data_IF_961898908057
#
_entry.id   IF_961898908057
#
_cell.length_a   1.000
_cell.length_b   1.000
_cell.length_c   1.000
_cell.angle_alpha   90.00
_cell.angle_beta   90.00
_cell.angle_gamma   90.00
#
_symmetry.space_group_name_H-M   'P 1'
#
loop_
_entity.id
_entity.type
_entity.pdbx_description
1 polymer ?
#
# COMPACT_ATOMS: atom_id res chain seq x y z
N UNK A 1 -9.15 19.41 8.63
CA UNK A 1 -8.27 18.37 7.96
C UNK A 1 -8.95 17.19 7.92
N UNK A 2 -8.83 16.23 7.18
CA UNK A 2 -9.16 14.70 6.81
C UNK A 2 -7.96 13.82 6.91
N UNK A 3 -8.29 12.56 7.40
CA UNK A 3 -7.11 11.04 7.46
C UNK A 3 -7.66 11.15 6.35
N UNK A 4 -6.90 10.14 5.37
CA UNK A 4 -7.47 9.33 3.99
C UNK A 4 -6.69 8.34 4.46
N UNK A 5 -6.87 7.18 4.47
CA UNK A 5 -6.38 5.80 4.00
C UNK A 5 -6.97 4.92 3.10
N UNK A 6 -6.04 4.10 2.77
CA UNK A 6 -6.25 3.01 1.54
C UNK A 6 -7.22 2.06 2.44
N UNK A 7 -7.42 0.76 1.46
CA UNK A 7 -8.47 0.12 2.04
C UNK A 7 -7.46 -1.07 2.65
N UNK A 8 -6.39 -1.11 2.61
CA UNK A 8 -5.29 -1.91 2.92
C UNK A 8 -4.47 -1.67 4.34
N UNK A 9 -4.94 -0.47 5.13
CA UNK A 9 -4.44 -0.16 5.95
C UNK A 9 -5.28 -0.88 7.14
N UNK A 10 -4.38 -0.98 8.20
CA UNK A 10 -4.83 -1.19 9.69
C UNK A 10 -4.44 -0.32 10.61
N UNK A 11 -5.10 0.29 11.44
CA UNK A 11 -4.96 0.97 12.90
C UNK A 11 -4.59 -0.38 14.07
N UNK A 12 -3.46 0.18 14.39
CA UNK A 12 -2.99 -0.62 15.22
C UNK A 12 -2.80 -0.06 16.60
N UNK A 13 -2.11 1.37 16.63
CA UNK A 13 -1.83 2.50 17.98
C UNK A 13 -2.71 3.21 17.29
N UNK A 14 -2.40 4.60 18.44
CA UNK A 14 -3.16 5.56 18.68
C UNK A 14 -2.75 6.75 17.45
N UNK A 15 -4.41 7.47 16.99
CA UNK A 15 -4.09 8.20 16.13
C UNK A 15 -4.54 10.17 16.64
N UNK A 16 -3.74 10.24 18.05
CA UNK A 16 -4.10 11.20 18.96
C UNK A 16 -2.69 11.97 18.46
N UNK A 17 -1.82 11.85 17.90
CA UNK A 17 -0.78 12.87 17.73
C UNK A 17 -1.22 13.28 16.27
N UNK A 18 -2.21 13.12 15.85
CA UNK A 18 -2.41 13.35 14.04
C UNK A 18 -3.47 15.03 14.26
N UNK A 19 -3.95 14.76 15.30
CA UNK A 19 -4.79 15.94 16.29
C UNK A 19 -4.14 16.73 16.56
N UNK A 20 -2.59 17.10 16.93
CA UNK A 20 -2.06 17.81 17.43
C UNK A 20 -1.20 18.38 16.30
N UNK A 21 -1.07 18.22 15.01
CA UNK A 21 -0.26 19.07 13.86
C UNK A 21 -1.35 20.30 13.61
N UNK A 22 -0.66 21.28 13.46
CA UNK A 22 -0.68 22.23 13.23
C UNK A 22 -0.03 22.73 11.88
N UNK A 23 -1.06 23.21 11.08
CA UNK A 23 -0.86 23.56 9.64
C UNK A 23 -0.68 24.77 9.68
N UNK A 24 0.86 25.30 8.96
CA UNK A 24 0.84 26.78 8.67
C UNK A 24 0.81 27.02 6.91
N UNK A 25 0.01 26.26 6.22
CA UNK A 25 -0.03 26.57 4.65
C UNK A 25 0.32 25.39 3.96
N UNK A 26 0.72 24.36 4.43
CA UNK A 26 1.63 23.00 4.10
C UNK A 26 0.21 22.08 3.71
N UNK A 27 0.20 21.36 2.25
CA UNK A 27 -1.33 20.66 1.86
C UNK A 27 -1.63 19.56 2.86
N UNK A 28 -0.65 18.47 3.22
CA UNK A 28 -0.77 16.98 4.06
C UNK A 28 0.35 17.05 5.25
N UNK A 29 0.20 16.52 5.94
CA UNK A 29 1.28 15.61 6.36
C UNK A 29 1.09 14.28 6.01
N UNK A 30 2.12 13.91 5.57
CA UNK A 30 2.42 12.17 4.85
C UNK A 30 3.52 11.76 4.89
N UNK A 31 3.74 10.52 4.80
CA UNK A 31 5.01 9.45 5.47
C UNK A 31 5.84 9.03 4.14
N UNK A 32 6.72 9.11 3.93
CA UNK A 32 7.67 8.58 2.94
C UNK A 32 7.35 7.66 2.41
N UNK A 33 7.70 7.17 0.80
CA UNK A 33 7.37 5.63 0.73
C UNK A 33 9.21 4.83 1.13
N UNK A 34 9.09 3.71 0.62
CA UNK A 34 10.15 3.06 0.92
C UNK A 34 11.50 4.04 -0.49
N UNK A 35 13.12 3.63 0.54
CA UNK A 35 13.86 4.28 -0.85
C UNK A 35 13.88 4.68 -2.43
N UNK A 36 13.69 2.82 -2.06
CA UNK A 36 13.71 2.37 -3.39
C UNK A 36 12.96 2.88 -4.54
N UNK A 37 11.48 3.00 -4.08
CA UNK A 37 10.16 3.95 -5.00
C UNK A 37 10.99 5.29 -4.62
N UNK A 38 11.41 6.20 -3.78
CA UNK A 38 11.48 7.20 -3.92
C UNK A 38 12.32 7.64 -4.51
N UNK A 39 13.73 7.08 -4.40
CA UNK A 39 14.68 6.97 -5.83
C UNK A 39 14.33 7.21 -6.83
N UNK A 40 13.89 6.16 -7.51
CA UNK A 40 12.85 6.09 -8.76
C UNK A 40 12.03 6.66 -9.23
N UNK A 41 11.48 7.33 -8.29
CA UNK A 41 10.42 7.98 -8.66
C UNK A 41 10.92 9.42 -8.87
N UNK A 42 11.67 10.10 -7.98
CA UNK A 42 12.36 11.46 -8.31
C UNK A 42 13.27 11.48 -9.84
N UNK A 43 13.93 10.43 -10.21
CA UNK A 43 14.58 10.54 -11.40
C UNK A 43 13.72 10.41 -12.61
N UNK A 44 12.50 9.15 -12.59
CA UNK A 44 11.24 8.92 -13.59
C UNK A 44 10.65 10.54 -13.99
N UNK A 45 9.88 11.04 -12.57
CA UNK A 45 9.38 12.37 -12.86
C UNK A 45 10.39 13.70 -13.02
N UNK A 46 11.61 13.45 -13.52
CA UNK A 46 12.41 14.76 -13.57
C UNK A 46 12.37 15.60 -12.11
N UNK A 47 11.67 14.99 -11.39
CA UNK A 47 12.10 16.40 -9.39
C UNK A 47 13.08 15.96 -8.93
N UNK A 48 13.83 16.04 -8.64
CA UNK A 48 14.85 15.86 -7.76
C UNK A 48 14.75 15.75 -6.25
N UNK A 49 13.51 16.70 -6.18
CA UNK A 49 13.54 17.02 -4.63
C UNK A 49 12.60 15.65 -4.22
N UNK A 50 12.11 14.68 -5.25
CA UNK A 50 11.18 13.59 -4.52
C UNK A 50 12.20 12.34 -4.37
N UNK A 51 13.35 12.53 -4.66
CA UNK A 51 13.97 11.27 -4.93
C UNK A 51 14.42 11.31 -2.80
N UNK A 52 13.93 12.29 -2.05
CA UNK A 52 13.99 12.32 -0.91
C UNK A 52 12.89 12.86 -0.25
N UNK A 53 11.97 13.05 -0.92
CA UNK A 53 10.28 13.73 -0.56
C UNK A 53 9.36 12.75 -0.92
N UNK A 54 9.51 11.73 -2.01
CA UNK A 54 8.06 11.14 -2.21
C UNK A 54 7.53 10.36 -1.15
N UNK A 55 5.98 10.83 -1.16
CA UNK A 55 5.84 9.89 -0.11
C UNK A 55 4.71 9.00 -0.45
N UNK A 56 4.01 8.01 0.54
CA UNK A 56 2.96 6.88 -0.30
C UNK A 56 1.94 7.35 0.18
N UNK A 57 1.08 7.45 -0.89
CA UNK A 57 -0.42 8.60 -0.90
C UNK A 57 -1.46 7.54 -0.01
N UNK A 58 -1.24 6.16 0.45
CA UNK A 58 -2.01 5.05 1.03
C UNK A 58 -2.16 6.12 3.29
N UNK A 59 -1.89 7.07 3.30
CA UNK A 59 -1.95 7.75 4.49
C UNK A 59 -1.86 8.80 4.05
N UNK A 60 -2.54 9.90 4.25
CA UNK A 60 -2.84 11.53 3.61
C UNK A 60 -3.19 12.45 4.58
N UNK A 61 -3.21 13.18 5.95
CA UNK A 61 -3.81 13.49 6.73
C UNK A 61 -4.26 15.14 5.87
N UNK A 62 -4.70 15.13 4.88
CA UNK A 62 -5.22 16.47 4.32
C UNK A 62 -5.43 17.96 5.47
N UNK A 63 -4.73 19.15 4.94
CA UNK A 63 -5.33 20.38 4.93
C UNK A 63 -6.60 20.60 4.17
N UNK A 64 -7.72 20.35 4.40
CA UNK A 64 -9.06 20.40 3.30
C UNK A 64 -8.99 22.27 3.50
N UNK A 65 -8.80 23.01 3.81
CA UNK A 65 -8.83 24.56 3.55
C UNK A 65 -8.03 24.75 2.75
N UNK A 66 -6.60 24.60 2.72
CA UNK A 66 -5.47 24.80 1.84
C UNK A 66 -5.97 24.44 0.50
N UNK A 67 -6.65 23.34 0.11
CA UNK A 67 -6.84 22.07 -0.89
C UNK A 67 -7.42 22.90 -1.39
N UNK A 68 -8.84 23.60 -0.51
CA UNK A 68 -10.25 24.34 -1.53
C UNK A 68 -9.21 25.61 -2.01
N UNK A 69 -8.61 26.34 -0.83
CA UNK A 69 -7.69 27.64 -1.11
C UNK A 69 -7.39 27.64 -2.40
N UNK A 70 -6.30 26.61 -2.74
CA UNK A 70 -5.33 26.58 -3.69
C UNK A 70 -5.81 26.21 -4.69
N UNK A 71 -6.98 25.34 -4.69
CA UNK A 71 -8.04 24.49 -5.95
C UNK A 71 -6.92 23.56 -6.51
N UNK A 72 -6.55 22.46 -5.54
CA UNK A 72 -5.38 21.64 -5.50
C UNK A 72 -6.20 20.34 -6.74
N UNK A 73 -7.78 20.28 -6.25
CA UNK A 73 -8.34 19.51 -6.68
C UNK A 73 -8.18 19.89 -8.75
N UNK A 74 -8.49 21.03 -9.35
CA UNK A 74 -7.98 21.10 -10.32
C UNK A 74 -6.63 21.09 -11.32
N UNK A 75 -5.75 21.27 -10.01
CA UNK A 75 -3.93 21.28 -10.38
C UNK A 75 -3.83 20.24 -10.76
N UNK A 76 -4.59 19.33 -9.70
CA UNK A 76 -4.14 17.35 -9.98
C UNK A 76 -4.61 16.98 -11.34
N UNK A 77 -5.73 16.98 -11.36
CA UNK A 77 -6.31 17.23 -12.72
C UNK A 77 -5.48 17.58 -14.05
N UNK A 78 -5.09 18.82 -14.29
CA UNK A 78 -3.81 19.51 -15.14
C UNK A 78 -2.86 18.66 -15.33
N UNK A 79 -1.84 18.14 -14.01
CA UNK A 79 -1.25 16.94 -14.05
C UNK A 79 -1.17 15.73 -14.51
N UNK A 80 -2.17 15.08 -14.36
CA UNK A 80 -3.04 14.24 -14.83
C UNK A 80 -3.11 14.07 -16.37
N UNK A 81 -4.13 15.18 -16.95
CA UNK A 81 -3.63 15.98 -18.26
C UNK A 81 -2.39 15.19 -18.90
N UNK A 82 -1.96 16.05 -18.27
CA UNK A 82 -0.46 16.62 -18.74
C UNK A 82 0.49 16.19 -19.30
N UNK A 83 0.66 14.78 -17.79
CA UNK A 83 1.86 13.78 -17.65
C UNK A 83 1.12 12.42 -17.89
N UNK A 84 -0.24 12.19 -17.89
CA UNK A 84 -0.46 10.82 -17.94
C UNK A 84 0.76 9.83 -18.74
N UNK A 85 1.91 9.99 -19.55
CA UNK A 85 2.68 8.96 -19.96
C UNK A 85 3.78 8.70 -19.11
N UNK A 86 4.10 9.67 -18.13
CA UNK A 86 4.85 9.53 -17.22
C UNK A 86 4.50 8.80 -15.60
N UNK A 87 3.17 9.29 -15.31
CA UNK A 87 2.25 8.37 -13.65
C UNK A 87 2.43 6.91 -13.92
N UNK A 88 3.33 5.89 -12.97
CA UNK A 88 3.36 4.89 -12.80
C UNK A 88 2.38 4.39 -11.96
N UNK A 89 2.79 5.07 -10.57
CA UNK A 89 1.96 5.08 -9.59
C UNK A 89 0.51 6.18 -9.53
N UNK A 90 -0.05 6.21 -10.71
CA UNK A 90 -1.37 7.48 -11.05
C UNK A 90 -1.63 8.44 -10.09
N UNK A 91 -2.75 8.20 -9.03
CA UNK A 91 -2.89 9.62 -8.31
C UNK A 91 -1.67 9.77 -6.72
N UNK A 92 -0.80 8.86 -6.31
CA UNK A 92 0.31 8.62 -6.07
C UNK A 92 1.47 10.23 -6.87
N UNK A 93 1.96 9.69 -7.86
CA UNK A 93 2.32 10.40 -8.43
C UNK A 93 1.78 11.89 -8.83
N UNK A 94 0.57 12.04 -8.92
CA UNK A 94 -0.01 13.39 -8.93
C UNK A 94 0.41 14.11 -7.96
N UNK A 95 -0.30 13.53 -6.49
CA UNK A 95 0.23 14.21 -5.69
C UNK A 95 0.98 14.32 -4.81
N UNK A 96 2.38 13.65 -5.17
CA UNK A 96 3.61 13.95 -5.02
C UNK A 96 4.59 15.43 -5.94
N UNK A 97 4.00 15.12 -7.01
CA UNK A 97 4.18 16.37 -8.14
C UNK A 97 4.11 17.66 -7.59
N UNK A 98 2.75 17.80 -6.93
CA UNK A 98 1.34 18.82 -6.94
C UNK A 98 2.30 19.30 -5.42
N UNK A 99 2.49 18.42 -4.31
CA UNK A 99 2.79 18.86 -2.82
C UNK A 99 4.09 19.00 -2.96
N UNK A 100 4.93 19.21 -3.54
CA UNK A 100 6.49 19.26 -3.92
C UNK A 100 6.54 20.13 -2.90
N UNK A 101 7.25 20.62 -1.26
CA UNK A 101 8.01 21.75 -0.75
C UNK A 101 6.76 22.01 -0.08
N UNK A 102 5.55 21.28 0.04
CA UNK A 102 3.95 21.78 0.60
C UNK A 102 3.88 20.53 1.77
N UNK A 103 4.89 20.01 2.29
CA UNK A 103 4.59 18.78 3.55
C UNK A 103 4.32 18.43 4.46
N UNK A 104 3.95 18.31 5.56
CA UNK A 104 4.59 18.14 7.07
C UNK A 104 5.13 16.39 7.05
N UNK A 105 6.51 16.15 6.76
CA UNK A 105 7.06 14.46 6.88
C UNK A 105 6.90 13.91 8.23
N UNK A 106 5.69 12.97 8.49
CA UNK A 106 5.37 12.01 10.04
C UNK A 106 6.76 11.10 9.63
N UNK A 107 6.69 10.30 11.09
CA UNK A 107 7.36 9.42 11.41
C UNK A 107 6.79 7.91 10.86
N UNK A 108 7.48 7.33 10.18
CA UNK A 108 7.21 5.92 9.47
C UNK A 108 6.12 5.01 10.07
N UNK A 109 6.25 4.96 11.51
CA UNK A 109 5.11 4.43 12.32
C UNK A 109 3.62 4.62 11.93
N UNK A 110 3.36 6.14 11.51
CA UNK A 110 2.13 6.25 10.64
C UNK A 110 1.49 5.49 9.15
N UNK A 111 2.71 5.04 8.83
CA UNK A 111 2.38 4.15 7.61
C UNK A 111 3.63 3.08 7.11
N UNK A 112 3.42 2.66 8.28
CA UNK A 112 4.27 1.03 8.65
C UNK A 112 4.26 0.14 6.77
N UNK A 113 4.61 0.58 5.80
CA UNK A 113 4.40 -0.63 4.73
C UNK A 113 5.00 -1.85 4.76
N UNK A 114 4.39 -3.07 4.60
CA UNK A 114 4.69 -3.88 4.82
C UNK A 114 3.96 -4.93 3.84
N UNK A 115 4.73 -5.90 3.06
CA UNK A 115 3.57 -6.24 1.70
C UNK A 115 3.73 -8.50 2.25
N UNK A 116 2.75 -8.94 2.15
CA UNK A 116 2.54 -9.98 2.73
C UNK A 116 3.28 -10.89 1.16
N UNK A 117 3.51 -10.44 0.52
CA UNK A 117 4.49 -11.01 -0.58
C UNK A 117 6.16 -10.83 -0.35
N UNK A 118 6.89 -10.34 0.79
CA UNK A 118 7.97 -9.91 1.72
C UNK A 118 7.50 -11.47 1.98
N UNK A 119 7.60 -12.31 2.38
CA UNK A 119 7.27 -13.65 3.27
C UNK A 119 7.78 -14.72 2.11
N UNK A 120 7.84 -14.71 0.85
CA UNK A 120 8.23 -15.21 0.21
C UNK A 120 9.66 -15.19 -0.78
N UNK A 121 10.53 -13.58 -0.30
CA UNK A 121 11.60 -13.66 0.17
C UNK A 121 12.13 -14.09 1.33
N UNK A 122 11.75 -14.15 2.47
CA UNK A 122 12.22 -14.09 3.70
C UNK A 122 12.87 -15.60 3.63
N UNK A 123 14.00 -14.91 3.25
CA UNK A 123 15.29 -16.76 3.07
C UNK A 123 16.29 -16.27 4.07
N UNK A 124 16.33 -15.57 4.84
CA UNK A 124 17.09 -14.77 5.90
C UNK A 124 16.40 -14.56 6.88
N UNK A 125 15.45 -14.64 7.88
CA UNK A 125 15.29 -14.30 9.31
C UNK A 125 15.50 -13.03 9.43
N UNK A 126 14.49 -12.09 8.46
CA UNK A 126 13.59 -11.00 8.98
C UNK A 126 12.55 -11.24 8.86
N UNK A 127 12.09 -11.55 10.12
CA UNK A 127 10.85 -11.58 10.67
C UNK A 127 10.19 -10.01 10.54
N UNK A 128 8.66 -10.45 10.23
CA UNK A 128 8.04 -8.99 10.47
C UNK A 128 8.12 -8.09 11.28
N UNK A 129 8.42 -8.01 12.25
CA UNK A 129 8.62 -7.67 14.23
C UNK A 129 9.43 -6.31 13.95
N UNK A 130 11.20 -6.68 12.97
CA UNK A 130 12.02 -6.13 12.44
C UNK A 130 10.88 -4.54 11.78
N UNK A 131 10.15 -4.85 10.85
CA UNK A 131 9.05 -3.51 10.62
C UNK A 131 8.15 -3.27 11.26
N UNK A 132 7.13 -4.22 12.03
CA UNK A 132 5.96 -3.59 12.71
C UNK A 132 6.05 -3.93 14.09
N UNK A 133 6.81 -2.79 14.86
CA UNK A 133 7.25 -2.55 15.95
C UNK A 133 6.11 -2.54 16.85
N UNK A 134 6.36 -2.28 18.39
CA UNK A 134 5.51 -1.46 19.23
C UNK A 134 4.86 -0.24 18.72
N UNK A 135 5.56 0.86 18.45
CA UNK A 135 5.39 1.96 18.46
C UNK A 135 4.06 2.12 16.89
N UNK A 136 4.17 1.34 16.12
CA UNK A 136 3.52 1.16 14.83
C UNK A 136 2.20 1.33 14.77
N UNK A 137 1.70 2.81 14.22
CA UNK A 137 0.28 3.12 14.37
C UNK A 137 -0.80 2.67 13.44
N UNK A 138 -0.11 2.74 11.65
CA UNK A 138 -0.64 2.40 10.70
C UNK A 138 0.05 1.23 9.99
N UNK A 139 -0.52 -0.28 9.79
CA UNK A 139 0.35 -1.19 9.04
C UNK A 139 -0.83 -1.16 7.71
N UNK A 140 0.29 -1.11 6.80
CA UNK A 140 -0.22 -0.79 5.56
C UNK A 140 0.13 -1.77 4.90
N UNK A 141 -0.33 -2.67 3.85
CA UNK A 141 -0.24 -3.80 3.39
C UNK A 141 -0.34 -4.07 1.91
N UNK A 142 0.96 -3.25 1.17
CA UNK A 142 0.83 -2.86 0.16
C UNK A 142 1.06 -4.48 -0.22
N UNK A 143 1.12 -4.56 -2.18
CA UNK A 143 1.64 -5.66 -3.35
C UNK A 143 0.28 -6.05 -3.30
N UNK A 144 0.07 -7.66 -3.81
CA UNK A 144 -0.81 -8.42 -4.70
C UNK A 144 -1.42 -9.22 -3.83
N UNK A 145 -0.80 -9.73 -2.58
CA UNK A 145 -1.26 -10.72 -1.55
C UNK A 145 -1.73 -9.91 -0.74
N UNK A 146 -2.42 -9.99 -0.05
CA UNK A 146 -3.54 -9.27 0.91
C UNK A 146 -3.97 -10.28 2.41
N UNK A 147 -3.74 -9.44 3.51
CA UNK A 147 -4.22 -10.77 4.73
C UNK A 147 -5.39 -11.26 4.88
N UNK A 148 -6.38 -10.60 3.62
CA UNK A 148 -8.00 -11.28 3.99
C UNK A 148 -7.75 -12.38 3.21
N UNK A 149 -6.69 -12.82 2.16
CA UNK A 149 -6.36 -14.02 1.09
C UNK A 149 -6.66 -15.07 1.62
N UNK A 150 -6.75 -16.49 1.32
CA UNK A 150 -7.07 -17.78 2.14
C UNK A 150 -5.53 -18.20 2.11
N UNK A 151 -4.43 -17.57 1.13
CA UNK A 151 -3.22 -17.81 1.36
C UNK A 151 -2.27 -17.36 2.43
N UNK A 152 -2.62 -16.20 2.76
CA UNK A 152 -1.93 -15.10 3.36
C UNK A 152 -1.56 -15.56 4.99
N UNK A 153 -1.55 -17.11 4.92
CA UNK A 153 -1.22 -17.54 6.65
C UNK A 153 0.10 -17.28 7.12
N UNK A 154 0.38 -16.36 7.57
CA UNK A 154 1.59 -16.13 7.96
C UNK A 154 1.31 -15.08 9.43
N UNK A 155 2.32 -14.91 10.17
CA UNK A 155 2.12 -14.09 11.55
C UNK A 155 1.86 -12.54 11.71
N UNK A 156 2.05 -12.42 10.70
CA UNK A 156 1.84 -11.02 10.27
C UNK A 156 0.51 -10.65 9.56
N UNK A 157 -0.46 -11.81 9.26
CA UNK A 157 -1.70 -11.27 9.05
C UNK A 157 -2.39 -11.07 10.48
N UNK A 158 -1.91 -11.46 11.67
CA UNK A 158 -2.68 -11.67 12.75
C UNK A 158 -3.78 -10.46 12.92
N UNK A 159 -3.03 -8.96 12.65
CA UNK A 159 -3.30 -7.37 13.00
C UNK A 159 -4.91 -7.25 12.30
N UNK A 160 -4.68 -7.89 11.00
CA UNK A 160 -5.55 -8.13 10.10
C UNK A 160 -6.71 -8.61 10.40
N UNK A 161 -6.58 -10.11 10.86
CA UNK A 161 -7.49 -10.96 11.15
C UNK A 161 -7.96 -10.32 13.10
N UNK A 162 -7.66 -9.99 13.69
CA UNK A 162 -7.63 -9.55 15.43
C UNK A 162 -8.93 -8.50 14.74
N UNK A 163 -8.75 -7.42 13.82
CA UNK A 163 -9.73 -5.99 13.07
C UNK A 163 -11.20 -6.78 12.81
N UNK A 164 -10.59 -7.77 11.69
CA UNK A 164 -11.58 -8.53 10.89
C UNK A 164 -12.87 -9.41 11.68
N UNK A 165 -12.10 -10.32 12.81
CA UNK A 165 -12.48 -10.76 13.95
C UNK A 165 -13.75 -9.90 14.97
N UNK A 166 -13.46 -8.48 14.71
CA UNK A 166 -14.12 -7.66 15.56
C UNK A 166 -14.91 -6.46 14.85
N UNK A 167 -15.16 -6.79 13.97
CA UNK A 167 -15.56 -6.38 12.37
C UNK A 167 -17.02 -6.74 12.57
N UNK A 168 -18.12 -6.33 11.69
CA UNK A 168 -19.19 -6.73 11.05
C UNK A 168 -19.12 -8.00 10.18
N UNK A 169 -18.03 -7.72 9.57
CA UNK A 169 -17.57 -9.01 8.62
C UNK A 169 -17.44 -9.91 8.95
N UNK A 170 -16.66 -10.34 10.47
CA UNK A 170 -16.40 -11.46 10.39
C UNK A 170 -16.51 -12.62 10.30
N UNK A 171 -18.23 -12.59 9.81
CA UNK A 171 -18.58 -14.04 9.16
C UNK A 171 -17.95 -14.43 7.75
N UNK A 172 -17.65 -13.35 6.98
CA UNK A 172 -17.70 -13.15 5.62
C UNK A 172 -16.34 -14.16 5.56
N UNK A 173 -16.46 -15.18 3.99
CA UNK A 173 -15.25 -16.19 3.98
C UNK A 173 -13.96 -15.05 3.81
N UNK A 174 -12.86 -15.49 3.91
CA UNK A 174 -11.77 -14.58 3.60
C UNK A 174 -11.60 -15.22 2.14
N UNK A 175 -10.97 -14.20 0.93
CA UNK A 175 -10.87 -14.11 -0.52
C UNK A 175 -10.27 -15.08 -0.81
N UNK A 176 -10.91 -16.01 -2.17
CA UNK A 176 -10.20 -16.99 -3.07
C UNK A 176 -9.60 -16.30 -4.30
N UNK A 177 -8.44 -16.91 -4.63
CA UNK A 177 -7.67 -16.74 -5.74
C UNK A 177 -8.56 -17.04 -7.04
N UNK A 178 -9.29 -15.41 -7.93
CA UNK A 178 -10.24 -15.75 -8.48
C UNK A 178 -9.28 -15.53 -10.02
N UNK A 179 -8.28 -14.34 -10.37
CA UNK A 179 -7.67 -14.49 -11.20
C UNK A 179 -6.16 -15.26 -11.46
N UNK A 180 -5.68 -14.93 -12.85
CA UNK A 180 -4.18 -15.92 -13.06
C UNK A 180 -3.39 -15.43 -12.67
N UNK A 181 -3.25 -14.32 -12.16
CA UNK A 181 -2.51 -13.32 -11.29
C UNK A 181 -2.48 -13.91 -9.75
N UNK A 182 -3.71 -13.88 -9.39
CA UNK A 182 -3.62 -14.37 -7.76
C UNK A 182 -3.50 -16.18 -7.83
N UNK A 183 -4.14 -16.51 -8.67
CA UNK A 183 -3.45 -17.82 -8.77
C UNK A 183 -2.03 -18.58 -8.63
N UNK A 184 -1.00 -17.51 -9.76
CA UNK A 184 -0.10 -17.58 -9.51
C UNK A 184 0.52 -17.19 -8.18
N UNK A 185 0.31 -16.00 -7.73
CA UNK A 185 0.60 -15.84 -5.98
C UNK A 185 0.66 -17.25 -4.96
N UNK A 186 -0.69 -17.28 -5.21
CA UNK A 186 -1.62 -18.49 -4.15
C UNK A 186 -0.17 -19.79 -4.15
N UNK A 187 0.11 -20.34 -5.51
CA UNK A 187 0.68 -21.15 -5.85
C UNK A 187 2.30 -21.31 -5.16
N UNK A 188 3.07 -19.83 -5.20
CA UNK A 188 4.02 -19.44 -5.00
C UNK A 188 3.94 -19.63 -3.01
N UNK A 189 3.21 -18.67 -2.38
CA UNK A 189 2.92 -18.93 -1.06
C UNK A 189 2.85 -20.24 -0.55
N UNK A 190 2.15 -21.29 -1.40
CA UNK A 190 1.29 -22.21 -0.53
C UNK A 190 2.60 -23.51 -0.92
N UNK A 191 3.32 -23.29 -1.91
CA UNK A 191 4.69 -23.74 -1.69
C UNK A 191 5.55 -23.31 -0.72
N UNK A 192 6.13 -21.90 -0.58
CA UNK A 192 7.01 -21.69 1.03
C UNK A 192 6.07 -22.41 2.00
N UNK A 193 5.01 -22.02 1.72
CA UNK A 193 4.05 -22.69 3.68
C UNK A 193 4.41 -24.46 2.88
N UNK A 194 5.03 -25.17 2.22
CA UNK A 194 5.21 -26.70 2.37
C UNK A 194 4.18 -27.27 2.02
N UNK A 195 2.66 -26.44 1.44
CA UNK A 195 1.56 -27.31 0.81
C UNK A 195 1.13 -27.13 -0.65
N UNK A 196 2.26 -28.72 -0.70
CA UNK A 196 3.20 -28.45 -2.11
C UNK A 196 1.82 -29.36 -3.09
N UNK A 197 0.92 -30.06 -2.72
CA UNK A 197 0.16 -30.65 -3.41
C UNK A 197 -0.83 -28.96 -4.12
N UNK A 198 -1.44 -28.55 -2.85
CA UNK A 198 -2.33 -27.33 -3.01
C UNK A 198 -1.18 -26.09 -4.18
N UNK A 199 0.06 -26.37 -3.80
CA UNK A 199 0.81 -25.04 -4.80
C UNK A 199 0.35 -25.57 -6.04
N UNK A 200 0.44 -27.57 -6.31
CA UNK A 200 0.35 -27.97 -7.65
C UNK A 200 -1.05 -27.13 -8.43
N UNK A 201 -1.96 -28.02 -7.78
CA UNK A 201 -3.59 -27.46 -7.85
C UNK A 201 -3.17 -25.56 -8.71
N UNK A 202 -3.14 -24.70 -7.55
CA UNK A 202 -2.83 -23.50 -7.79
C UNK A 202 -2.22 -22.99 -9.00
N UNK A 203 -0.92 -23.78 -9.25
CA UNK A 203 -0.66 -23.53 -10.36
C UNK A 203 -1.25 -24.07 -11.65
N UNK A 204 -1.80 -25.49 -11.45
CA UNK A 204 -2.77 -25.43 -12.43
C UNK A 204 -3.70 -24.79 -13.13
N UNK A 205 -4.52 -24.40 -11.85
CA UNK A 205 -5.69 -23.07 -12.49
C UNK A 205 -5.06 -21.69 -12.93
N UNK A 206 -3.46 -21.14 -12.54
CA UNK A 206 -3.18 -20.23 -13.14
C UNK A 206 -3.24 -20.92 -14.86
N UNK A 207 -2.57 -21.67 -15.04
CA UNK A 207 -2.22 -22.02 -16.45
C UNK A 207 -4.14 -21.80 -17.10
N UNK A 208 -4.41 -22.85 -16.58
CA UNK A 208 -6.34 -23.02 -17.30
C UNK A 208 -6.56 -21.52 -17.29
N UNK A 209 -6.26 -20.81 -16.09
CA UNK A 209 -6.96 -19.07 -16.33
C UNK A 209 -6.55 -17.98 -17.48
N UNK A 210 -5.03 -18.45 -17.32
CA UNK A 210 -4.35 -17.56 -18.37
C UNK A 210 -4.60 -18.11 -20.27
N UNK A 211 -4.72 -19.16 -20.34
CA UNK A 211 -5.14 -20.05 -21.19
C UNK A 211 -6.36 -19.50 -21.86
N UNK A 212 -7.70 -19.17 -21.05
CA UNK A 212 -8.55 -18.70 -21.08
C UNK A 212 -8.94 -17.15 -21.21
N UNK A 213 -8.09 -16.48 -21.01
CA UNK A 213 -7.94 -15.09 -20.82
C UNK A 213 -6.98 -15.11 -22.52
N UNK A 214 -6.17 -15.79 -22.73
CA UNK A 214 -5.85 -15.44 -24.13
C UNK A 214 -6.82 -15.83 -25.10
N UNK A 215 -7.68 -16.44 -25.35
CA UNK A 215 -8.82 -16.53 -26.19
C UNK A 215 -10.07 -15.85 -26.00
N UNK A 216 -10.19 -14.69 -25.34
CA UNK A 216 -11.19 -13.56 -25.42
C UNK A 216 -9.97 -12.07 -25.84
N UNK A 217 -9.22 -12.44 -26.51
CA UNK A 217 -8.95 -11.12 -27.30
C UNK A 217 -8.60 -11.67 -28.96
#
# INVERSE_FOLDING_TARGET
SVLYLDADVICKGSLRELTEINFCGEYAAVINDIDEVRTKSGNRLGIPELSNGYFNSGVVFANLEVWREQQLLTKAFSILDKRQKELLYFDQDVLNILFVGNVIFLRRDFNCIYGVDQELKNKNDKIYQDYITEDTVLIHYVGVTKPWHTWAKYPVAKYFIEAYKKSAWAEQSLLNANTAKLYKRKSRHERVQRKYIRSVLSHVMYIKNKLHNSKAY
#
